data_IF_554273677280
#
_entry.id   IF_554273677280
#
_cell.length_a   1.000
_cell.length_b   1.000
_cell.length_c   1.000
_cell.angle_alpha   90.00
_cell.angle_beta   90.00
_cell.angle_gamma   90.00
#
_symmetry.space_group_name_H-M   'P 1'
#
loop_
_entity.id
_entity.type
_entity.pdbx_description
1 polymer ?
#
# COMPACT_ATOMS: atom_id res chain seq x y z
N UNK A 1 2.80 -28.11 13.51
CA UNK A 1 1.95 -27.68 14.20
C UNK A 1 2.52 -26.95 15.22
N UNK A 2 2.56 -25.15 15.99
CA UNK A 2 3.27 -24.93 17.06
C UNK A 2 2.10 -23.62 17.78
N UNK A 3 1.06 -24.21 17.54
CA UNK A 3 -0.03 -23.11 17.97
C UNK A 3 -0.57 -22.88 19.85
N UNK A 4 0.50 -23.41 20.29
CA UNK A 4 0.41 -24.05 22.06
C UNK A 4 0.99 -22.47 22.41
N UNK A 5 0.49 -21.38 23.09
CA UNK A 5 1.11 -20.20 24.19
C UNK A 5 2.19 -20.76 24.99
N UNK A 6 3.17 -20.50 24.68
CA UNK A 6 4.29 -20.56 25.69
C UNK A 6 3.98 -20.10 27.32
N UNK A 7 3.95 -18.57 27.20
CA UNK A 7 3.87 -18.02 28.31
C UNK A 7 2.43 -17.25 28.89
N UNK A 8 1.33 -17.18 27.87
CA UNK A 8 0.23 -16.96 27.98
C UNK A 8 -0.53 -17.69 27.88
N UNK A 9 -1.15 -18.26 28.71
CA UNK A 9 -2.30 -19.31 29.18
C UNK A 9 -3.68 -19.07 29.18
N UNK A 10 -3.90 -17.67 29.24
CA UNK A 10 -5.22 -16.90 29.91
C UNK A 10 -6.10 -16.38 28.41
N UNK A 11 -5.90 -16.63 27.11
CA UNK A 11 -5.84 -16.49 26.14
C UNK A 11 -6.55 -17.22 24.96
N UNK A 12 -7.33 -17.29 24.42
CA UNK A 12 -7.64 -18.24 23.58
C UNK A 12 -7.61 -18.19 22.25
N UNK A 13 -7.38 -18.98 21.24
CA UNK A 13 -7.39 -18.92 19.89
C UNK A 13 -8.86 -18.18 19.27
N UNK A 14 -8.67 -16.79 18.78
CA UNK A 14 -9.83 -16.30 18.16
C UNK A 14 -10.87 -15.60 19.12
N UNK A 15 -10.30 -15.84 20.69
CA UNK A 15 -10.93 -14.96 21.55
C UNK A 15 -11.16 -13.64 21.27
N UNK A 16 -12.25 -12.91 21.56
CA UNK A 16 -12.08 -11.49 21.24
C UNK A 16 -11.75 -10.63 22.60
N UNK A 17 -10.68 -9.93 22.74
CA UNK A 17 -10.22 -9.52 23.63
C UNK A 17 -10.33 -7.89 23.97
N UNK A 18 -11.06 -7.27 24.44
CA UNK A 18 -11.45 -6.11 25.18
C UNK A 18 -10.27 -5.41 26.20
N UNK A 19 -9.47 -4.37 25.55
CA UNK A 19 -8.51 -3.78 26.46
C UNK A 19 -9.34 -2.31 26.47
N UNK A 20 -9.22 -1.52 27.68
CA UNK A 20 -9.31 -0.36 28.27
C UNK A 20 -8.30 0.59 27.20
N UNK A 21 -8.81 1.76 26.94
CA UNK A 21 -8.51 2.61 26.00
C UNK A 21 -7.44 3.39 26.61
N UNK A 22 -7.34 3.50 28.05
CA UNK A 22 -6.34 4.10 28.67
C UNK A 22 -5.09 3.08 28.93
N UNK A 23 -5.16 1.86 29.12
CA UNK A 23 -4.45 0.93 29.06
C UNK A 23 -3.53 0.35 27.62
N UNK A 24 -3.18 1.63 26.84
CA UNK A 24 -2.75 1.24 25.70
C UNK A 24 -1.48 2.31 25.71
N UNK A 25 -0.77 2.39 26.14
CA UNK A 25 0.20 3.08 25.70
C UNK A 25 1.72 2.79 24.34
N UNK A 26 1.54 3.95 23.76
CA UNK A 26 2.42 4.12 22.47
C UNK A 26 3.43 4.30 22.82
N UNK A 27 4.59 3.91 21.80
CA UNK A 27 5.95 4.69 22.15
C UNK A 27 6.12 5.61 20.80
N UNK A 28 6.36 6.62 21.81
CA UNK A 28 6.84 7.81 20.89
C UNK A 28 8.28 8.52 20.87
N UNK A 29 8.74 8.53 19.59
CA UNK A 29 10.44 9.28 19.19
C UNK A 29 9.65 10.22 18.54
N UNK A 30 10.38 12.01 18.79
CA UNK A 30 10.50 12.94 18.50
C UNK A 30 11.90 13.55 17.57
N UNK A 31 11.75 12.96 16.65
CA UNK A 31 13.32 13.23 15.79
C UNK A 31 13.28 14.35 14.60
N UNK A 32 13.91 15.15 15.45
CA UNK A 32 13.63 16.60 14.05
C UNK A 32 12.20 17.10 13.89
N UNK A 33 11.75 17.08 14.83
CA UNK A 33 10.05 17.68 14.93
C UNK A 33 9.44 16.73 14.16
N UNK A 34 9.42 15.69 13.81
CA UNK A 34 8.90 14.57 13.22
C UNK A 34 8.48 13.17 14.39
N UNK A 35 7.37 12.89 14.61
CA UNK A 35 6.80 11.55 14.91
C UNK A 35 6.82 10.40 14.77
N UNK A 36 7.82 9.87 15.31
CA UNK A 36 8.21 8.11 15.16
C UNK A 36 7.65 7.26 16.28
N UNK A 37 7.02 6.36 15.64
CA UNK A 37 5.69 5.32 16.60
C UNK A 37 4.56 6.32 16.57
N UNK A 38 3.74 6.24 17.69
CA UNK A 38 2.53 7.29 17.64
C UNK A 38 1.55 6.51 16.54
N UNK A 39 1.46 5.02 16.76
CA UNK A 39 0.03 4.78 15.82
C UNK A 39 -1.54 4.90 16.21
N UNK A 40 -1.45 4.85 17.90
CA UNK A 40 -2.45 4.93 18.32
C UNK A 40 -3.34 6.58 18.35
N UNK A 41 -2.08 7.77 18.23
CA UNK A 41 -2.39 9.41 17.72
C UNK A 41 -2.67 9.13 16.17
N UNK A 42 -2.34 8.51 15.57
CA UNK A 42 -2.83 8.43 14.38
C UNK A 42 -4.03 7.73 14.03
N UNK A 43 -4.58 6.81 14.33
CA UNK A 43 -5.54 5.70 14.69
C UNK A 43 -6.50 6.72 15.24
N UNK A 44 -6.30 7.37 16.32
CA UNK A 44 -7.56 8.54 16.95
C UNK A 44 -7.26 9.71 15.81
N UNK A 45 -6.60 10.27 15.32
CA UNK A 45 -6.86 11.19 14.57
C UNK A 45 -7.14 11.06 13.37
N UNK A 46 -7.33 9.95 12.64
CA UNK A 46 -7.66 9.42 11.34
C UNK A 46 -9.50 9.51 12.03
N UNK A 47 -9.45 9.37 12.70
CA UNK A 47 -11.48 9.25 13.39
C UNK A 47 -12.22 10.82 13.75
N UNK A 48 -11.07 11.67 13.49
CA UNK A 48 -11.57 13.13 13.81
C UNK A 48 -11.95 13.80 12.09
N UNK A 49 -13.03 14.27 12.01
CA UNK A 49 -13.36 15.29 10.86
C UNK A 49 -12.06 16.10 10.47
N UNK A 50 -12.42 15.92 8.95
CA UNK A 50 -10.76 16.62 8.54
C UNK A 50 -11.00 18.25 8.97
N UNK A 51 -12.25 18.98 9.19
CA UNK A 51 -12.34 20.22 9.67
C UNK A 51 -11.80 20.07 10.92
N UNK A 52 -11.65 19.57 11.79
CA UNK A 52 -11.50 19.39 13.21
C UNK A 52 -9.61 18.85 13.37
N UNK A 53 -9.08 18.18 12.85
CA UNK A 53 -8.01 17.40 12.84
C UNK A 53 -6.67 19.00 13.22
N UNK A 54 -7.09 19.65 12.38
CA UNK A 54 -6.10 20.76 12.56
C UNK A 54 -5.98 21.14 14.02
N UNK A 55 -7.08 21.63 14.60
CA UNK A 55 -7.36 21.67 16.14
C UNK A 55 -6.79 20.93 16.85
N UNK A 56 -6.97 19.38 16.42
CA UNK A 56 -6.17 18.15 17.49
C UNK A 56 -4.80 18.25 17.15
N UNK A 57 -4.61 18.68 16.45
CA UNK A 57 -2.71 18.63 15.82
C UNK A 57 -2.06 19.96 16.61
N UNK A 58 -2.45 20.95 16.92
CA UNK A 58 -2.46 22.07 17.35
C UNK A 58 -2.26 21.83 18.58
N UNK A 59 -3.65 21.36 19.35
CA UNK A 59 -3.86 20.89 21.08
C UNK A 59 -2.61 19.69 21.56
N UNK A 60 -2.24 18.68 20.18
CA UNK A 60 -1.00 17.55 20.82
C UNK A 60 0.01 18.57 21.02
N UNK A 61 0.57 19.58 19.98
CA UNK A 61 1.39 19.91 20.25
C UNK A 61 3.02 19.56 18.87
N UNK A 62 2.44 18.62 18.60
CA UNK A 62 2.97 17.61 17.12
C UNK A 62 3.16 17.58 15.85
N UNK A 63 3.70 17.39 15.30
CA UNK A 63 3.41 16.92 13.56
C UNK A 63 3.07 15.28 13.81
N UNK A 64 2.04 15.27 13.41
CA UNK A 64 1.54 13.62 13.17
C UNK A 64 1.59 13.23 11.79
N UNK A 65 2.70 12.53 11.07
CA UNK A 65 3.02 12.16 9.55
C UNK A 65 1.79 11.17 9.73
N UNK A 66 1.87 10.55 8.39
CA UNK A 66 1.34 9.26 8.15
C UNK A 66 1.68 8.14 8.40
N UNK A 67 2.70 7.90 9.38
CA UNK A 67 3.60 6.91 9.51
C UNK A 67 4.63 6.05 8.59
N UNK A 68 5.05 5.21 9.31
CA UNK A 68 6.29 4.34 8.70
C UNK A 68 5.52 3.09 8.64
N UNK A 69 5.31 1.88 8.13
CA UNK A 69 4.55 0.65 8.01
C UNK A 69 5.31 -0.14 8.03
N UNK A 70 5.55 -1.08 8.98
CA UNK A 70 6.54 -2.27 8.69
C UNK A 70 5.53 -3.33 8.56
N UNK A 71 5.18 -3.84 7.02
CA UNK A 71 4.51 -4.65 6.58
C UNK A 71 5.47 -5.86 6.29
N UNK A 72 5.60 -7.32 6.39
CA UNK A 72 6.32 -8.86 6.18
C UNK A 72 6.49 -8.33 4.71
N UNK A 73 7.14 -8.33 3.90
CA UNK A 73 7.43 -8.37 2.52
C UNK A 73 7.04 -9.82 1.89
N UNK A 74 5.71 -9.90 1.76
CA UNK A 74 5.09 -11.28 1.79
C UNK A 74 4.11 -11.04 1.55
N UNK A 75 3.23 -11.74 0.67
CA UNK A 75 1.57 -11.69 -0.72
C UNK A 75 1.03 -11.88 0.16
N UNK A 76 0.78 -11.81 1.56
CA UNK A 76 -0.22 -12.26 2.61
C UNK A 76 -1.30 -10.83 2.25
N UNK A 77 -0.49 -9.77 2.60
CA UNK A 77 -1.50 -9.01 2.44
C UNK A 77 -1.57 -7.69 0.73
N UNK A 78 -2.32 -6.83 0.82
CA UNK A 78 -1.82 -5.71 -0.28
C UNK A 78 -0.38 -4.95 -0.34
N UNK A 79 -0.12 -4.28 1.01
CA UNK A 79 0.83 -3.68 1.29
C UNK A 79 2.12 -4.59 0.87
N UNK A 80 2.37 -6.18 1.84
CA UNK A 80 3.09 -6.70 1.58
C UNK A 80 3.45 -6.78 0.11
N UNK A 81 2.34 -7.33 -0.82
CA UNK A 81 2.89 -7.96 -1.88
C UNK A 81 3.09 -6.31 -3.43
N UNK A 82 3.07 -4.78 -2.04
CA UNK A 82 3.33 -4.02 -3.00
C UNK A 82 5.03 -4.01 -2.53
N UNK A 83 5.04 -4.01 -1.48
CA UNK A 83 6.86 -3.80 -0.73
C UNK A 83 7.52 -5.55 -1.60
N UNK A 84 6.55 -6.56 -1.63
CA UNK A 84 7.50 -7.49 -2.61
C UNK A 84 7.51 -6.83 -4.13
N UNK A 85 6.83 -6.47 -4.53
CA UNK A 85 7.26 -5.90 -6.11
C UNK A 85 8.62 -4.63 -6.15
N UNK A 86 8.36 -4.05 -4.97
CA UNK A 86 9.83 -3.17 -4.53
C UNK A 86 10.67 -3.73 -4.64
N UNK A 87 10.94 -4.69 -4.04
CA UNK A 87 12.05 -5.64 -3.20
C UNK A 87 12.43 -6.34 -4.73
N UNK A 88 11.60 -6.85 -5.67
CA UNK A 88 11.71 -7.19 -6.68
C UNK A 88 12.72 -6.07 -7.50
N UNK A 89 11.96 -5.01 -8.02
CA UNK A 89 12.85 -3.55 -8.15
C UNK A 89 14.25 -3.82 -8.18
N UNK A 90 13.94 -3.36 -6.53
CA UNK A 90 15.49 -3.03 -5.76
C UNK A 90 16.63 -4.56 -6.31
N UNK A 91 16.10 -5.36 -5.82
CA UNK A 91 17.37 -6.70 -6.30
C UNK A 91 17.37 -6.74 -8.10
N UNK A 92 16.62 -5.85 -8.60
CA UNK A 92 16.64 -5.89 -10.16
C UNK A 92 16.50 -7.43 -10.79
N UNK A 93 15.40 -7.92 -10.46
CA UNK A 93 14.75 -9.31 -10.35
C UNK A 93 13.69 -9.13 -11.39
N UNK A 94 13.68 -9.08 -12.56
CA UNK A 94 12.11 -9.15 -13.54
C UNK A 94 11.35 -10.16 -13.56
N UNK A 95 11.67 -11.19 -13.27
CA UNK A 95 11.02 -12.87 -13.20
C UNK A 95 10.08 -12.72 -11.75
N UNK A 96 10.86 -11.66 -10.82
CA UNK A 96 10.03 -11.64 -9.52
C UNK A 96 9.16 -10.39 -9.37
N UNK A 97 9.68 -9.49 -10.22
CA UNK A 97 8.57 -8.20 -10.63
C UNK A 97 7.54 -8.62 -11.39
N UNK A 98 7.79 -9.31 -12.58
CA UNK A 98 6.43 -10.09 -12.78
C UNK A 98 5.54 -10.97 -12.28
N UNK A 99 5.88 -11.67 -11.24
CA UNK A 99 5.39 -12.48 -10.43
C UNK A 99 4.39 -12.16 -9.68
N UNK A 100 5.35 -10.49 -8.73
CA UNK A 100 4.51 -9.54 -8.22
C UNK A 100 3.04 -9.07 -8.87
N UNK A 101 3.11 -9.01 -10.37
CA UNK A 101 1.93 -8.96 -11.08
C UNK A 101 0.93 -10.01 -11.32
N UNK A 102 -0.38 -9.41 -11.93
CA UNK A 102 -1.56 -9.85 -12.50
C UNK A 102 -1.73 -9.20 -13.71
N UNK A 103 -1.15 -9.50 -14.89
CA UNK A 103 -1.49 -8.33 -16.12
C UNK A 103 -2.74 -8.79 -16.51
N UNK A 104 -3.53 -10.09 -16.34
CA UNK A 104 -4.89 -10.44 -17.04
C UNK A 104 -5.92 -9.32 -16.03
N UNK A 105 -5.75 -9.66 -14.89
CA UNK A 105 -6.88 -8.98 -14.28
C UNK A 105 -6.58 -7.64 -14.05
N UNK A 106 -5.40 -6.55 -14.04
CA UNK A 106 -4.84 -5.61 -14.91
C UNK A 106 -5.73 -5.21 -15.99
N UNK A 107 -5.31 -5.89 -17.03
CA UNK A 107 -6.22 -5.53 -18.51
C UNK A 107 -7.69 -5.91 -17.96
N UNK A 108 -8.11 -6.97 -18.01
CA UNK A 108 -9.77 -6.66 -16.85
C UNK A 108 -10.40 -5.40 -16.12
N UNK A 109 -9.49 -5.05 -15.14
CA UNK A 109 -10.15 -4.09 -14.44
C UNK A 109 -9.78 -2.34 -15.52
N UNK A 110 -8.77 -2.20 -16.28
CA UNK A 110 -8.55 -1.02 -17.32
C UNK A 110 -9.87 -1.31 -18.23
N UNK A 111 -10.25 -2.61 -18.55
CA UNK A 111 -11.34 -2.64 -19.89
C UNK A 111 -13.19 -2.63 -19.47
N UNK A 112 -12.97 -2.97 -17.72
CA UNK A 112 -14.20 -2.33 -17.38
C UNK A 112 -14.67 -1.64 -17.00
N UNK A 113 -13.48 -0.25 -17.46
CA UNK A 113 -14.12 1.36 -16.90
C UNK A 113 -14.54 1.62 -18.27
N UNK A 114 -14.08 0.82 -20.00
CA UNK A 114 -14.88 1.40 -20.83
C UNK A 114 -16.19 0.46 -21.24
N UNK A 115 -16.75 1.16 -21.26
CA UNK A 115 -18.72 0.57 -21.95
C UNK A 115 -18.29 -0.48 -23.15
N UNK A 116 -17.32 -1.52 -22.86
CA UNK A 116 -17.43 -2.53 -23.96
C UNK A 116 -17.66 -3.82 -23.76
N UNK A 117 -18.36 -4.34 -24.46
CA UNK A 117 -18.36 -5.67 -24.47
C UNK A 117 -16.87 -6.64 -24.24
N UNK A 118 -17.01 -6.84 -23.06
CA UNK A 118 -15.68 -7.66 -22.81
C UNK A 118 -15.66 -9.12 -23.11
N UNK A 119 -14.74 -8.88 -24.61
CA UNK A 119 -14.39 -10.71 -24.98
C UNK A 119 -12.82 -10.86 -24.19
N UNK A 120 -12.88 -12.50 -24.02
CA UNK A 120 -11.90 -13.04 -23.27
C UNK A 120 -10.49 -12.44 -23.67
N UNK A 121 -10.70 -13.01 -25.20
CA UNK A 121 -9.72 -12.63 -26.50
C UNK A 121 -9.10 -11.17 -26.16
N UNK A 122 -9.46 -10.17 -26.09
CA UNK A 122 -9.11 -8.75 -25.83
C UNK A 122 -8.99 -8.55 -24.73
N UNK A 123 -8.69 -9.23 -23.27
CA UNK A 123 -8.56 -8.89 -22.24
C UNK A 123 -6.95 -9.99 -22.05
N UNK A 124 -6.86 -10.93 -22.80
CA UNK A 124 -5.84 -11.69 -22.91
C UNK A 124 -4.80 -11.19 -23.82
N UNK A 125 -4.94 -10.27 -24.81
CA UNK A 125 -4.10 -9.39 -25.81
C UNK A 125 -3.90 -8.50 -25.04
N UNK A 126 -4.73 -7.50 -24.51
CA UNK A 126 -3.94 -6.50 -23.84
C UNK A 126 -3.54 -6.91 -22.33
N UNK A 127 -3.41 -7.81 -21.68
CA UNK A 127 -2.66 -8.48 -20.70
C UNK A 127 -0.85 -8.79 -21.25
N UNK A 128 -1.28 -9.56 -22.51
CA UNK A 128 0.11 -9.53 -22.73
C UNK A 128 0.88 -8.13 -23.40
N UNK A 129 0.34 -7.33 -23.56
CA UNK A 129 0.38 -5.73 -23.99
C UNK A 129 1.27 -4.89 -22.88
N UNK A 130 0.05 -5.14 -21.56
CA UNK A 130 0.88 -4.61 -20.73
C UNK A 130 2.17 -5.19 -20.14
N UNK A 131 2.05 -6.72 -20.23
CA UNK A 131 3.15 -7.40 -19.87
C UNK A 131 4.57 -7.14 -20.77
N UNK A 132 4.40 -7.13 -21.75
CA UNK A 132 5.48 -6.33 -22.95
C UNK A 132 5.73 -5.12 -22.61
N UNK A 133 5.39 -4.32 -22.53
CA UNK A 133 5.31 -2.66 -22.05
C UNK A 133 6.14 -2.57 -20.65
N UNK A 134 5.65 -3.35 -19.80
CA UNK A 134 6.02 -3.44 -18.54
C UNK A 134 7.61 -3.90 -18.44
N UNK A 135 7.95 -5.20 -19.35
CA UNK A 135 9.42 -5.61 -19.87
C UNK A 135 10.20 -4.14 -20.60
N UNK A 136 9.38 -3.66 -21.77
CA UNK A 136 10.27 -2.32 -22.38
C UNK A 136 10.62 -1.74 -21.17
N UNK A 137 9.56 -1.03 -20.39
CA UNK A 137 9.91 0.04 -19.81
C UNK A 137 11.03 -0.18 -19.02
N UNK A 138 11.13 -1.19 -18.13
CA UNK A 138 12.38 -1.81 -17.42
C UNK A 138 13.60 -2.10 -18.22
N UNK A 139 13.97 -2.35 -19.12
CA UNK A 139 14.65 -2.25 -20.36
C UNK A 139 15.46 -0.91 -20.69
N UNK A 140 14.32 -0.13 -21.14
CA UNK A 140 14.45 1.32 -21.28
C UNK A 140 15.31 2.16 -20.61
N UNK A 141 14.34 1.88 -19.38
CA UNK A 141 14.91 3.13 -17.66
C UNK A 141 15.27 2.43 -17.01
N UNK A 142 15.97 1.23 -17.15
CA UNK A 142 16.25 0.51 -16.08
C UNK A 142 15.13 0.44 -14.82
N UNK A 143 15.84 -0.65 -13.57
CA UNK A 143 14.31 -0.61 -12.58
C UNK A 143 14.44 0.37 -11.92
N UNK A 144 13.19 0.63 -11.13
CA UNK A 144 13.03 1.55 -10.29
C UNK A 144 13.97 1.42 -9.09
N UNK A 145 14.29 2.28 -8.15
CA UNK A 145 15.19 2.38 -7.04
C UNK A 145 14.48 2.59 -6.01
N UNK A 146 14.44 1.73 -4.63
CA UNK A 146 13.90 2.01 -3.42
C UNK A 146 14.47 1.58 -2.29
N UNK A 147 15.77 1.56 -2.25
CA UNK A 147 16.83 1.20 -1.41
C UNK A 147 16.46 2.76 -0.44
N UNK A 148 16.47 3.36 -0.67
CA UNK A 148 16.46 4.67 0.67
C UNK A 148 15.37 5.65 0.67
N UNK A 149 13.93 4.69 0.08
CA UNK A 149 12.75 5.34 0.12
C UNK A 149 12.14 4.40 1.66
N UNK A 150 11.51 5.76 2.68
CA UNK A 150 10.30 5.37 3.34
C UNK A 150 9.14 4.91 2.88
N UNK A 151 8.27 4.24 2.90
CA UNK A 151 6.97 4.25 2.97
C UNK A 151 5.93 3.90 4.06
N UNK A 152 4.15 4.64 3.70
CA UNK A 152 3.57 4.22 4.62
C UNK A 152 2.51 4.24 3.66
N UNK A 153 1.16 3.35 4.04
CA UNK A 153 0.35 2.77 3.46
C UNK A 153 -1.19 3.43 4.27
N UNK A 154 -1.12 4.78 4.21
CA UNK A 154 -2.79 5.65 5.04
C UNK A 154 -3.76 4.81 4.79
N UNK A 155 -4.12 4.82 3.53
CA UNK A 155 -5.68 3.96 3.09
C UNK A 155 -5.79 2.83 2.45
N UNK A 156 -7.14 2.60 2.49
CA UNK A 156 -6.99 0.98 2.32
C UNK A 156 -8.74 1.35 1.77
N UNK A 157 -9.14 1.35 -0.02
CA UNK A 157 -10.19 1.40 -0.18
C UNK A 157 -10.31 0.52 -0.87
N UNK A 158 -11.95 -0.74 -0.02
CA UNK A 158 -12.43 -1.96 -0.57
C UNK A 158 -12.51 -1.41 -1.58
N UNK A 159 -12.60 -2.02 -2.74
CA UNK A 159 -13.33 -1.90 -3.40
C UNK A 159 -14.20 -3.51 -3.93
N UNK A 160 -13.60 -4.68 -3.84
CA UNK A 160 -14.68 -5.92 -3.26
C UNK A 160 -13.98 -7.15 -2.29
N UNK A 161 -14.08 -8.30 -2.49
CA UNK A 161 -13.74 -8.87 -1.33
C UNK A 161 -12.37 -9.51 -1.82
N UNK A 162 -11.74 -9.20 -3.19
CA UNK A 162 -10.83 -9.76 -3.74
C UNK A 162 -9.77 -8.41 -4.44
N UNK A 163 -10.50 -7.12 -4.44
CA UNK A 163 -9.70 -6.05 -4.90
C UNK A 163 -9.56 -4.55 -4.24
N UNK A 164 -8.69 -4.44 -3.75
CA UNK A 164 -8.25 -3.26 -2.80
C UNK A 164 -7.65 -2.36 -3.48
N UNK A 165 -8.10 -0.70 -3.01
CA UNK A 165 -6.81 0.26 -3.75
C UNK A 165 -6.30 0.31 -2.28
N UNK A 166 -5.13 0.62 -2.41
CA UNK A 166 -4.06 1.33 -1.74
C UNK A 166 -3.39 1.97 -1.71
N UNK A 167 -3.19 3.31 -0.24
CA UNK A 167 -2.79 4.45 -1.03
C UNK A 167 -1.47 4.68 -0.36
N UNK A 168 -0.29 4.96 -1.57
CA UNK A 168 0.98 4.27 -0.66
C UNK A 168 1.75 6.03 -0.79
N UNK A 169 2.38 6.71 0.51
CA UNK A 169 3.31 7.17 0.40
C UNK A 169 5.05 7.48 0.84
N UNK A 170 5.45 7.54 -0.26
CA UNK A 170 6.57 7.55 -0.36
C UNK A 170 7.57 8.68 0.07
N UNK A 171 8.85 8.44 1.08
CA UNK A 171 9.54 9.80 1.09
C UNK A 171 11.39 9.46 0.76
N UNK A 172 11.32 10.48 -0.11
CA UNK A 172 12.70 10.14 -0.89
C UNK A 172 13.79 11.22 -0.24
N UNK A 173 14.91 10.73 -0.09
CA UNK A 173 16.25 11.50 0.56
C UNK A 173 16.33 13.26 0.37
N UNK A 174 15.78 13.76 -0.91
CA UNK A 174 16.06 15.07 -1.47
C UNK A 174 14.60 15.89 -0.22
N UNK A 175 13.66 15.33 0.72
CA UNK A 175 12.71 15.47 1.16
C UNK A 175 11.40 15.71 0.44
N UNK A 176 11.51 14.95 -1.47
CA UNK A 176 10.46 14.99 -2.18
C UNK A 176 9.57 13.74 -1.29
N UNK A 177 8.29 14.32 -1.90
CA UNK A 177 7.01 13.36 -1.42
C UNK A 177 6.24 12.78 -2.66
N UNK A 178 6.01 11.51 -2.98
CA UNK A 178 5.04 10.69 -3.95
C UNK A 178 3.94 10.31 -3.10
N UNK A 179 3.15 10.27 -3.61
CA UNK A 179 1.50 9.88 -3.60
C UNK A 179 1.03 8.68 -4.46
N UNK A 180 0.48 7.75 -3.91
CA UNK A 180 0.09 6.50 -5.49
C UNK A 180 -1.29 5.57 -4.76
N UNK A 181 -1.96 6.14 -5.53
CA UNK A 181 -3.16 4.37 -5.16
C UNK A 181 -2.85 3.38 -5.94
N UNK A 182 -2.74 2.33 -5.58
CA UNK A 182 -2.48 1.27 -6.58
C UNK A 182 -3.41 0.20 -5.83
N UNK A 183 -3.79 -0.58 -7.52
CA UNK A 183 -4.77 -1.53 -7.30
C UNK A 183 -4.33 -3.02 -6.84
N UNK A 184 -4.83 -3.27 -6.12
CA UNK A 184 -4.29 -5.00 -5.50
C UNK A 184 -5.45 -6.00 -5.62
N UNK A 185 -4.87 -7.01 -5.75
CA UNK A 185 -5.71 -8.28 -6.23
C UNK A 185 -5.34 -9.56 -5.33
N UNK A 186 -6.40 -9.98 -4.94
CA UNK A 186 -6.34 -11.30 -4.10
C UNK A 186 -6.39 -12.63 -4.70
N UNK A 187 -5.23 -13.04 -5.51
CA UNK A 187 -5.10 -14.52 -6.26
C UNK A 187 -5.39 -15.45 -5.64
N UNK A 188 -5.36 -16.90 -6.41
CA UNK A 188 -5.29 -17.92 -5.51
C UNK A 188 -4.13 -18.51 -4.64
N UNK A 189 -2.37 -17.34 -5.19
CA UNK A 189 -0.97 -17.29 -4.45
C UNK A 189 -0.63 -16.51 -4.02
N UNK A 190 -2.13 -15.84 -3.35
CA UNK A 190 -1.91 -14.42 -2.82
C UNK A 190 -1.90 -13.17 -3.73
N UNK A 191 -1.51 -12.17 -3.03
CA UNK A 191 -1.94 -10.32 -3.80
C UNK A 191 -1.04 -10.48 -4.37
N UNK A 192 -1.41 -9.22 -5.24
CA UNK A 192 -0.55 -8.96 -6.89
C UNK A 192 -0.81 -7.66 -6.61
N UNK A 193 0.17 -7.03 -7.55
CA UNK A 193 -0.36 -5.29 -7.99
C UNK A 193 -0.56 -5.09 -9.41
N UNK A 194 -2.06 -4.82 -9.48
CA UNK A 194 -2.38 -4.49 -11.04
C UNK A 194 -2.05 -3.28 -11.41
N UNK A 195 -0.89 -2.48 -10.58
CA UNK A 195 -0.44 -0.91 -11.02
C UNK A 195 -1.45 0.11 -10.49
N UNK A 196 -0.90 1.25 -10.76
CA UNK A 196 -1.92 2.36 -10.22
C UNK A 196 -3.02 2.86 -10.83
N UNK A 197 -4.28 3.73 -9.89
CA UNK A 197 -5.54 3.93 -10.31
C UNK A 197 -5.03 4.65 -11.55
N UNK A 198 -6.17 4.58 -12.72
CA UNK A 198 -6.54 5.28 -14.06
C UNK A 198 -7.04 6.49 -13.46
N UNK A 199 -6.57 7.39 -12.72
CA UNK A 199 -7.07 9.10 -12.69
C UNK A 199 -7.70 9.02 -13.92
N UNK A 200 -9.40 9.43 -13.88
CA UNK A 200 -9.50 10.38 -15.24
C UNK A 200 -8.45 11.47 -15.31
N UNK A 201 -8.80 12.08 -17.52
CA UNK A 201 -7.71 13.27 -17.03
C UNK A 201 -8.60 14.21 -16.29
N UNK A 202 -7.75 14.90 -15.76
CA UNK A 202 -8.50 15.59 -14.81
C UNK A 202 -7.97 16.00 -13.34
N UNK A 203 -8.01 14.50 -12.46
CA UNK A 203 -7.39 14.91 -11.32
C UNK A 203 -6.13 14.30 -10.70
N UNK A 204 -5.20 14.38 -11.55
CA UNK A 204 -3.61 14.44 -11.63
C UNK A 204 -2.85 15.34 -11.82
N UNK A 205 -3.14 16.35 -11.35
CA UNK A 205 -2.03 17.50 -11.65
C UNK A 205 -1.13 17.68 -10.37
N UNK A 206 0.14 17.40 -10.74
CA UNK A 206 1.18 17.20 -9.49
C UNK A 206 0.79 19.12 -8.74
N UNK A 207 0.59 18.66 -7.74
CA UNK A 207 1.43 19.67 -6.41
C UNK A 207 2.53 19.77 -6.10
N UNK A 208 3.26 20.37 -6.92
CA UNK A 208 5.12 20.55 -6.90
C UNK A 208 4.61 22.15 -6.08
N UNK A 209 4.96 21.88 -4.86
CA UNK A 209 5.03 23.17 -4.26
C UNK A 209 6.16 24.07 -4.88
#
# INVERSE_FOLDING_TARGET
VGNEPVDVNTVKLNQKIGIERDLISDWMIIEGGKLIGGYTIRAIREGIPANEQPAFDQSIGLYIDEGVDYFKINRDTPEGAILSLEEAYSNKDIDAAIDCKDFYEEARNMLGGINIELDEEIIEKTADILKLSFIKSIEEHGFPDFTQIKNAFPERQKVSETNWIITEICWYPDNGKSFQQLNTYKSSNGWKVLGPVSTKPGDGDQQKD
#
